data_IF_665634034606
#
_entry.id   IF_665634034606
#
_cell.length_a   1.000
_cell.length_b   1.000
_cell.length_c   1.000
_cell.angle_alpha   90.00
_cell.angle_beta   90.00
_cell.angle_gamma   90.00
#
_symmetry.space_group_name_H-M   'P 1'
#
loop_
_entity.id
_entity.type
_entity.pdbx_description
1 polymer ?
#
# COMPACT_ATOMS: atom_id res chain seq x y z
N UNK A 1 -29.13 -15.08 -3.57
CA UNK A 1 -29.00 -13.52 -3.61
C UNK A 1 -27.63 -12.83 -2.84
N UNK A 2 -27.67 -11.55 -3.65
CA UNK A 2 -25.90 -10.76 -3.79
C UNK A 2 -26.29 -9.94 -1.81
N UNK A 3 -25.34 -9.87 -1.54
CA UNK A 3 -25.38 -9.50 -0.70
C UNK A 3 -25.62 -7.65 -0.70
N UNK A 4 -26.33 -6.71 0.00
CA UNK A 4 -26.55 -5.64 0.11
C UNK A 4 -24.94 -4.61 0.05
N UNK A 5 -24.95 -3.55 -0.95
CA UNK A 5 -23.98 -2.72 -0.65
C UNK A 5 -23.73 -2.13 0.30
N UNK A 6 -22.30 -2.10 1.55
CA UNK A 6 -21.94 -1.46 2.70
C UNK A 6 -22.06 -0.52 2.44
N UNK A 7 -23.07 0.45 3.26
CA UNK A 7 -23.03 1.80 3.81
C UNK A 7 -21.54 2.80 4.08
N UNK A 8 -21.52 2.13 5.46
CA UNK A 8 -20.49 2.90 5.72
C UNK A 8 -18.96 2.05 5.88
N UNK A 9 -17.69 2.14 5.63
CA UNK A 9 -16.76 1.28 5.42
C UNK A 9 -15.66 1.95 6.76
N UNK A 10 -15.23 1.74 7.33
CA UNK A 10 -14.01 1.47 8.03
C UNK A 10 -12.71 1.13 7.24
N UNK A 11 -11.83 1.73 6.86
CA UNK A 11 -10.69 1.56 6.22
C UNK A 11 -9.27 1.71 7.06
N UNK A 12 -8.51 1.03 7.13
CA UNK A 12 -6.72 1.27 7.71
C UNK A 12 -6.28 1.92 6.33
N UNK A 13 -5.23 2.47 6.77
CA UNK A 13 -3.71 3.40 5.85
C UNK A 13 -2.79 3.62 7.14
N UNK A 14 -2.22 3.79 6.10
CA UNK A 14 -0.43 4.24 6.51
C UNK A 14 0.21 5.45 5.77
N UNK A 15 0.55 6.26 6.45
CA UNK A 15 1.26 7.43 5.53
C UNK A 15 2.58 7.89 4.68
N UNK A 16 3.32 6.13 4.80
CA UNK A 16 4.90 5.90 5.04
C UNK A 16 5.21 5.66 3.55
N UNK A 17 4.14 4.87 2.58
CA UNK A 17 4.09 4.21 1.20
C UNK A 17 2.79 4.94 0.31
N UNK A 18 2.80 3.49 -0.25
CA UNK A 18 1.94 3.60 -1.60
C UNK A 18 0.32 3.31 -1.13
N UNK A 19 0.18 2.71 0.58
CA UNK A 19 -0.61 2.41 0.78
C UNK A 19 -1.76 3.51 0.90
N UNK A 20 -1.33 4.93 1.51
CA UNK A 20 -1.52 6.40 1.48
C UNK A 20 -2.49 6.35 0.45
N UNK A 21 -1.84 6.39 -0.98
CA UNK A 21 -2.18 6.86 -2.06
C UNK A 21 -3.65 5.85 -2.62
N UNK A 22 -3.01 4.64 -2.35
CA UNK A 22 -4.38 3.57 -2.72
C UNK A 22 -5.65 3.80 -1.66
N UNK A 23 -5.27 4.25 -0.54
CA UNK A 23 -6.32 4.14 0.07
C UNK A 23 -7.33 5.70 -0.42
N UNK A 24 -6.63 6.92 -0.38
CA UNK A 24 -7.49 8.22 -0.92
C UNK A 24 -8.10 7.70 -2.37
N UNK A 25 -7.49 7.22 -3.19
CA UNK A 25 -7.92 6.83 -4.54
C UNK A 25 -9.31 5.73 -4.61
N UNK A 26 -9.07 4.88 -3.54
CA UNK A 26 -9.99 3.86 -3.14
C UNK A 26 -11.30 4.26 -2.23
N UNK A 27 -10.85 5.39 -1.60
CA UNK A 27 -12.15 5.71 -0.94
C UNK A 27 -12.67 6.93 -1.79
N UNK A 28 -11.84 7.59 -2.31
CA UNK A 28 -13.01 8.85 -3.34
C UNK A 28 -14.20 7.89 -4.49
N UNK A 29 -13.13 6.61 -4.90
CA UNK A 29 -14.17 5.91 -5.85
C UNK A 29 -15.16 5.61 -4.90
N UNK A 30 -15.03 5.05 -3.62
CA UNK A 30 -16.57 4.50 -3.10
C UNK A 30 -17.10 4.99 -2.53
N UNK A 31 -16.85 6.42 -2.60
CA UNK A 31 -17.79 7.77 -2.33
C UNK A 31 -19.03 8.34 -3.28
N UNK A 32 -18.03 8.20 -4.41
CA UNK A 32 -18.77 8.31 -6.02
C UNK A 32 -19.80 7.10 -5.76
N UNK A 33 -19.98 5.68 -5.11
CA UNK A 33 -20.68 4.83 -4.91
C UNK A 33 -21.90 5.23 -3.78
N UNK A 34 -22.05 5.83 -3.64
CA UNK A 34 -22.46 6.75 -2.25
C UNK A 34 -22.50 6.30 -0.44
N UNK A 35 -21.01 5.35 -0.84
CA UNK A 35 -20.48 4.70 0.06
C UNK A 35 -19.56 5.95 1.53
N UNK A 36 -20.15 5.95 2.69
CA UNK A 36 -19.30 6.18 2.98
C UNK A 36 -18.04 6.05 3.76
N UNK A 37 -16.77 6.84 3.82
CA UNK A 37 -15.55 5.93 3.95
C UNK A 37 -15.30 6.85 5.18
N UNK A 38 -14.62 6.13 6.75
CA UNK A 38 -13.63 6.42 7.59
C UNK A 38 -12.58 6.12 7.41
N UNK A 39 -11.41 6.71 7.31
CA UNK A 39 -9.85 6.58 6.96
C UNK A 39 -9.23 6.46 8.49
N UNK A 40 -8.60 5.25 8.86
CA UNK A 40 -8.02 5.16 10.46
C UNK A 40 -6.37 5.05 9.97
N UNK A 41 -6.07 6.31 10.52
CA UNK A 41 -4.23 5.95 10.08
C UNK A 41 -3.30 5.50 11.26
N UNK A 42 -3.11 4.29 10.88
CA UNK A 42 -1.68 3.70 11.76
C UNK A 42 -0.42 4.32 11.86
N UNK A 43 0.46 3.95 12.50
CA UNK A 43 1.63 4.59 12.39
C UNK A 43 2.11 5.82 12.20
N UNK A 44 2.56 7.06 11.71
CA UNK A 44 3.26 8.34 11.53
C UNK A 44 2.33 9.04 11.37
N UNK A 45 1.89 9.98 11.50
CA UNK A 45 0.72 11.41 10.83
C UNK A 45 1.14 11.36 9.48
N UNK A 46 0.16 11.85 8.62
CA UNK A 46 0.47 12.24 7.45
C UNK A 46 0.48 13.50 7.39
N UNK A 47 2.13 13.99 6.69
CA UNK A 47 2.76 15.42 6.59
C UNK A 47 1.70 16.12 5.96
N UNK A 48 1.86 17.51 5.87
CA UNK A 48 0.37 18.65 5.56
C UNK A 48 -0.02 18.59 3.86
N UNK A 49 1.22 17.84 2.97
CA UNK A 49 0.56 17.72 1.98
C UNK A 49 -0.36 16.46 1.34
N UNK A 50 -0.24 15.34 2.10
CA UNK A 50 -0.98 14.34 2.45
C UNK A 50 -2.41 14.44 3.07
N UNK A 51 -2.45 15.30 4.08
CA UNK A 51 -3.35 15.51 4.92
C UNK A 51 -4.25 16.73 3.82
N UNK A 52 -3.75 17.42 2.92
CA UNK A 52 -4.54 18.40 2.11
C UNK A 52 -5.16 17.90 1.26
N UNK A 53 -4.26 16.65 0.18
CA UNK A 53 -5.03 15.61 -0.83
C UNK A 53 -6.18 14.91 0.18
N UNK A 54 -6.13 14.35 1.66
CA UNK A 54 -7.28 13.79 2.23
C UNK A 54 -8.37 14.68 1.94
N UNK A 55 -8.46 16.23 2.34
CA UNK A 55 -9.49 17.44 3.00
C UNK A 55 -10.02 17.71 0.80
N UNK A 56 -9.06 17.46 -0.20
CA UNK A 56 -9.94 17.66 -1.15
C UNK A 56 -11.14 16.41 -1.52
N UNK A 57 -11.06 15.31 -0.51
CA UNK A 57 -11.95 13.91 -0.61
C UNK A 57 -13.17 14.79 -0.13
N UNK A 58 -14.22 14.82 -0.44
CA UNK A 58 -15.65 15.61 -0.18
C UNK A 58 -16.03 14.54 0.59
N UNK A 59 -16.47 14.09 1.54
CA UNK A 59 -17.45 13.16 2.67
C UNK A 59 -16.51 11.90 3.02
N UNK A 60 -15.27 12.37 2.92
CA UNK A 60 -14.04 11.50 3.78
C UNK A 60 -13.64 12.15 4.41
N UNK A 61 -13.88 10.86 6.03
CA UNK A 61 -13.56 11.31 7.15
C UNK A 61 -12.19 10.36 7.40
N UNK A 62 -11.22 11.29 7.67
CA UNK A 62 -9.57 10.75 8.60
C UNK A 62 -9.56 10.72 9.91
N UNK A 63 -8.99 9.23 10.44
CA UNK A 63 -9.16 9.39 11.48
C UNK A 63 -7.41 9.05 12.18
N UNK A 64 -6.53 10.11 12.62
CA UNK A 64 -5.25 9.79 13.45
C UNK A 64 -5.54 8.63 14.61
N UNK A 65 -5.16 7.44 14.49
CA UNK A 65 -5.41 6.91 15.53
C UNK A 65 -4.44 6.76 16.83
N UNK A 66 -2.94 7.33 16.07
CA UNK A 66 -1.70 6.95 17.42
C UNK A 66 -1.35 5.63 17.34
N UNK A 67 -2.26 4.93 17.21
CA UNK A 67 -1.79 3.07 16.91
C UNK A 67 -0.56 2.98 15.88
N UNK A 68 0.15 1.81 16.60
CA UNK A 68 0.84 1.55 15.68
C UNK A 68 1.14 0.60 14.20
N UNK A 69 2.32 0.33 13.56
CA UNK A 69 2.25 -0.59 12.11
C UNK A 69 2.25 -1.74 12.80
N UNK A 70 2.17 -2.87 11.96
CA UNK A 70 2.83 -4.59 12.27
C UNK A 70 4.17 -4.50 11.99
N UNK A 71 4.76 -4.12 10.86
CA UNK A 71 5.98 -3.74 10.83
C UNK A 71 6.75 -2.47 11.52
N UNK A 72 6.10 -1.47 12.21
CA UNK A 72 7.25 -0.93 13.14
C UNK A 72 6.91 -0.88 14.72
N UNK A 73 5.63 -1.82 15.19
CA UNK A 73 5.29 -2.30 16.25
C UNK A 73 6.83 -3.36 17.29
N UNK A 74 7.06 -2.58 17.99
CA UNK A 74 8.59 -3.13 18.93
C UNK A 74 8.09 -4.73 19.41
N UNK A 75 6.80 -4.70 19.94
CA UNK A 75 6.00 -6.11 20.21
C UNK A 75 4.65 -6.62 19.85
N UNK A 76 4.23 -8.09 19.86
CA UNK A 76 3.04 -8.19 19.76
C UNK A 76 2.03 -7.92 20.30
N UNK A 77 2.56 -7.19 21.88
CA UNK A 77 1.25 -6.34 22.21
C UNK A 77 1.01 -5.25 22.27
N UNK A 78 1.61 -4.39 21.47
CA UNK A 78 1.13 -3.80 20.73
C UNK A 78 0.13 -3.42 19.59
N UNK A 79 0.13 -4.58 18.66
CA UNK A 79 -0.64 -5.01 17.76
C UNK A 79 -1.73 -5.34 18.10
N UNK A 80 -1.62 -6.19 19.34
CA UNK A 80 -3.06 -6.58 19.81
C UNK A 80 -4.00 -4.98 20.46
N UNK A 81 -3.30 -4.32 20.90
CA UNK A 81 -4.06 -2.77 21.48
C UNK A 81 -4.53 -2.14 20.14
N UNK A 82 -3.64 -1.92 19.18
CA UNK A 82 -3.76 -1.34 17.53
C UNK A 82 -5.27 -2.38 17.25
N UNK A 83 -5.21 -3.59 17.37
CA UNK A 83 -6.46 -4.14 16.68
C UNK A 83 -7.67 -4.21 17.54
N UNK A 84 -7.53 -3.97 18.93
CA UNK A 84 -8.57 -3.51 19.61
C UNK A 84 -9.30 -2.27 19.23
N UNK A 85 -8.37 -1.27 19.31
CA UNK A 85 -8.35 -0.18 18.72
C UNK A 85 -9.40 0.25 17.44
N UNK A 86 -8.44 -0.35 16.54
CA UNK A 86 -9.34 -0.50 15.14
C UNK A 86 -10.63 -0.98 15.09
N UNK A 87 -10.76 -2.36 15.96
CA UNK A 87 -12.57 -2.78 16.00
C UNK A 87 -13.63 -2.42 16.78
N UNK A 88 -12.95 -1.43 17.93
CA UNK A 88 -13.59 -0.51 18.80
C UNK A 88 -14.31 0.67 18.10
N UNK A 89 -13.07 1.58 16.99
CA UNK A 89 -13.78 2.08 16.31
C UNK A 89 -14.50 1.96 15.01
N UNK A 90 -14.28 0.84 14.07
CA UNK A 90 -15.15 0.35 13.69
C UNK A 90 -16.92 0.11 14.09
N UNK A 91 -17.12 -0.75 15.27
CA UNK A 91 -18.45 -1.04 16.10
C UNK A 91 -18.86 0.51 16.13
N UNK A 92 -17.93 1.77 16.98
CA UNK A 92 -18.20 2.84 17.27
C UNK A 92 -19.19 3.93 16.29
N UNK A 93 -18.74 3.98 15.44
CA UNK A 93 -18.73 4.20 13.99
C UNK A 93 -19.76 3.54 13.32
N UNK A 94 -19.97 2.52 13.59
CA UNK A 94 -21.33 1.52 12.83
C UNK A 94 -20.74 1.16 11.33
N UNK A 95 -19.72 0.51 11.30
CA UNK A 95 -19.08 0.22 10.09
C UNK A 95 -19.86 -0.92 9.62
N UNK A 96 -20.37 -1.35 8.38
CA UNK A 96 -21.06 -2.27 7.28
C UNK A 96 -19.83 -3.22 7.32
N UNK A 97 -18.70 -2.78 6.88
CA UNK A 97 -17.70 -3.80 6.41
C UNK A 97 -16.08 -2.93 7.14
N UNK A 98 -15.25 -3.21 7.19
CA UNK A 98 -13.62 -3.04 7.31
C UNK A 98 -13.02 -3.80 6.49
N UNK A 99 -12.31 -3.03 5.87
CA UNK A 99 -10.73 -2.68 5.14
C UNK A 99 -9.61 -3.03 5.79
N UNK A 100 -8.98 -3.80 5.86
CA UNK A 100 -7.76 -3.51 6.33
C UNK A 100 -6.85 -3.69 5.38
N UNK A 101 -5.83 -2.68 5.28
CA UNK A 101 -4.50 -2.74 4.67
C UNK A 101 -3.26 -3.21 5.58
N UNK A 102 -3.44 -3.49 6.43
CA UNK A 102 -2.82 -4.22 7.40
C UNK A 102 -3.58 -5.26 8.04
N UNK A 103 -3.49 -6.73 7.53
CA UNK A 103 -4.39 -7.40 7.84
C UNK A 103 -4.02 -8.00 9.14
N UNK A 104 -2.97 -8.29 9.76
CA UNK A 104 -1.99 -8.38 10.61
C UNK A 104 -3.21 -8.29 11.79
N UNK A 105 -3.91 -7.04 11.62
CA UNK A 105 -5.06 -7.15 13.29
C UNK A 105 -6.24 -7.89 13.06
N UNK A 106 -6.53 -8.80 12.59
CA UNK A 106 -7.12 -9.78 12.19
C UNK A 106 -6.72 -10.71 12.60
N UNK A 107 -5.83 -11.07 12.94
CA UNK A 107 -5.33 -12.19 14.08
C UNK A 107 -5.40 -11.75 15.60
N UNK A 108 -5.55 -10.33 15.84
CA UNK A 108 -5.68 -10.11 17.25
C UNK A 108 -6.90 -9.64 17.62
N UNK A 109 -8.01 -8.87 17.13
CA UNK A 109 -9.19 -8.84 17.47
C UNK A 109 -10.25 -9.34 16.43
N UNK A 110 -11.26 -9.41 17.02
CA UNK A 110 -12.96 -9.99 16.19
C UNK A 110 -13.82 -8.39 16.16
N UNK A 111 -13.71 -8.23 14.62
CA UNK A 111 -14.84 -7.05 14.34
C UNK A 111 -15.77 -8.01 14.04
N UNK A 112 -17.03 -6.81 14.24
CA UNK A 112 -18.08 -7.12 14.02
C UNK A 112 -18.88 -7.34 12.66
N UNK A 113 -18.12 -6.73 12.01
CA UNK A 113 -18.53 -6.42 10.39
C UNK A 113 -17.49 -7.59 9.82
N UNK A 114 -18.18 -8.02 8.75
CA UNK A 114 -16.80 -8.57 7.86
C UNK A 114 -15.71 -7.93 7.29
N UNK A 115 -14.96 -8.60 7.44
CA UNK A 115 -13.19 -8.07 7.43
C UNK A 115 -13.05 -8.64 5.87
N UNK A 116 -12.52 -7.50 4.91
CA UNK A 116 -11.66 -7.72 3.59
C UNK A 116 -9.59 -7.18 4.28
N UNK A 117 -9.24 -8.31 3.87
CA UNK A 117 -7.80 -8.06 4.46
C UNK A 117 -7.03 -7.82 2.89
N UNK A 118 -6.51 -7.10 2.68
CA UNK A 118 -5.06 -6.33 1.63
C UNK A 118 -3.94 -7.13 1.70
N UNK A 119 -3.69 -7.50 0.69
CA UNK A 119 -2.55 -8.73 0.33
C UNK A 119 -1.74 -7.66 0.42
N UNK A 120 -0.86 -6.52 0.45
CA UNK A 120 -0.12 -5.70 -0.16
C UNK A 120 1.12 -6.49 0.31
N UNK A 121 2.85 -5.41 -0.71
CA UNK A 121 3.69 -6.09 0.16
C UNK A 121 4.13 -5.94 1.50
N UNK A 122 5.07 -6.72 1.81
CA UNK A 122 4.95 -7.47 3.38
C UNK A 122 6.57 -7.78 3.56
N UNK A 123 6.93 -8.02 4.86
CA UNK A 123 8.23 -8.32 5.48
C UNK A 123 8.51 -10.26 4.73
N UNK A 124 7.61 -10.66 4.43
CA UNK A 124 7.92 -12.00 3.74
C UNK A 124 8.26 -12.32 2.59
N UNK A 125 7.19 -11.13 1.97
CA UNK A 125 7.41 -11.16 -0.06
C UNK A 125 8.74 -10.49 -0.04
N UNK A 126 9.15 -9.48 0.57
CA UNK A 126 10.05 -8.62 0.56
C UNK A 126 11.36 -9.47 0.62
N UNK A 127 11.40 -10.28 1.79
CA UNK A 127 12.25 -10.94 2.26
C UNK A 127 12.92 -12.02 1.21
N UNK A 128 11.81 -13.08 0.64
CA UNK A 128 11.46 -13.72 -0.42
C UNK A 128 12.14 -13.48 -1.85
N UNK A 129 12.06 -11.93 -2.01
CA UNK A 129 12.44 -11.54 -3.26
C UNK A 129 13.68 -11.00 -3.32
N UNK A 130 14.00 -10.67 -2.27
CA UNK A 130 15.48 -9.92 -2.12
C UNK A 130 16.47 -10.84 -1.38
N UNK A 131 16.06 -11.40 -0.75
CA UNK A 131 16.88 -12.33 0.22
C UNK A 131 16.92 -14.68 -0.75
N UNK A 132 15.89 -14.79 -0.88
CA UNK A 132 15.52 -15.72 -1.44
C UNK A 132 15.59 -16.83 -0.18
N UNK A 133 15.84 -17.97 -0.23
CA UNK A 133 16.00 -19.01 1.27
C UNK A 133 16.47 -18.65 2.15
N UNK A 134 17.42 -17.47 2.15
CA UNK A 134 18.21 -17.11 3.18
C UNK A 134 17.58 -16.89 4.69
N UNK A 135 17.25 -17.52 5.86
CA UNK A 135 17.02 -17.40 7.14
C UNK A 135 16.59 -16.59 7.32
N UNK A 136 15.20 -16.12 7.45
CA UNK A 136 14.64 -14.81 7.73
C UNK A 136 15.13 -14.27 9.26
N UNK A 137 15.27 -13.33 9.82
CA UNK A 137 15.45 -13.00 11.56
C UNK A 137 14.15 -13.02 12.08
N UNK A 138 14.47 -13.84 13.82
CA UNK A 138 13.08 -13.76 14.45
C UNK A 138 12.54 -12.18 14.15
N UNK A 139 12.85 -11.34 13.93
CA UNK A 139 12.01 -10.21 14.59
C UNK A 139 10.57 -10.32 13.11
N UNK A 140 11.25 -10.81 12.01
CA UNK A 140 10.09 -10.96 10.90
C UNK A 140 9.62 -11.98 10.48
N UNK A 141 9.97 -13.45 11.24
CA UNK A 141 9.31 -14.62 11.49
C UNK A 141 8.30 -14.41 12.02
N UNK A 142 8.10 -13.48 13.61
CA UNK A 142 6.94 -13.87 14.31
C UNK A 142 5.59 -12.75 13.71
N UNK A 143 6.23 -11.56 12.70
CA UNK A 143 5.28 -10.43 12.29
C UNK A 143 4.96 -11.47 11.19
N UNK A 144 5.53 -12.59 10.54
CA UNK A 144 4.71 -13.70 9.36
C UNK A 144 4.18 -14.56 9.83
N UNK A 145 4.50 -14.71 10.72
CA UNK A 145 3.51 -16.09 11.46
C UNK A 145 1.97 -14.85 11.69
N UNK A 146 2.28 -13.66 12.25
CA UNK A 146 0.81 -13.03 12.70
C UNK A 146 0.37 -12.68 12.01
N UNK A 147 0.98 -12.16 10.61
CA UNK A 147 -0.16 -11.68 9.49
C UNK A 147 -0.54 -12.74 8.74
N UNK A 148 0.02 -14.27 8.68
CA UNK A 148 -0.74 -15.17 8.39
C UNK A 148 -1.86 -15.55 9.37
N UNK A 149 -1.66 -15.50 10.87
CA UNK A 149 -3.32 -15.45 11.45
C UNK A 149 -4.25 -14.46 10.89
N UNK A 150 -3.63 -13.42 10.95
CA UNK A 150 -4.43 -12.36 10.18
C UNK A 150 -5.22 -12.67 8.82
N UNK A 151 -4.53 -13.10 8.15
CA UNK A 151 -5.21 -13.75 6.55
C UNK A 151 -6.34 -14.66 6.90
N UNK A 152 -5.94 -15.72 7.63
CA UNK A 152 -6.69 -16.77 8.15
C UNK A 152 -8.29 -15.88 8.80
N UNK A 153 -7.78 -14.78 9.26
CA UNK A 153 -8.82 -14.31 10.39
C UNK A 153 -9.95 -12.93 9.42
N UNK A 154 -9.41 -12.87 7.95
CA UNK A 154 -10.14 -12.26 7.40
C UNK A 154 -11.18 -12.83 6.30
N UNK A 155 -12.26 -12.52 6.30
CA UNK A 155 -13.41 -12.65 5.31
C UNK A 155 -13.35 -13.29 3.78
N UNK A 156 -12.20 -12.16 3.36
CA UNK A 156 -12.20 -12.00 2.48
C UNK A 156 -10.24 -11.60 2.24
N UNK A 157 -9.85 -12.25 0.78
CA UNK A 157 -8.49 -11.25 0.90
C UNK A 157 -8.55 -10.84 -0.57
N UNK A 158 -7.91 -9.70 -1.06
CA UNK A 158 -7.58 -9.26 -2.12
C UNK A 158 -6.19 -9.26 -1.93
N UNK A 159 -5.76 -9.29 -3.87
CA UNK A 159 -4.47 -8.27 -3.76
C UNK A 159 -4.02 -7.84 -5.19
N UNK A 160 -3.38 -7.31 -5.02
CA UNK A 160 -3.23 -5.60 -6.73
C UNK A 160 -2.76 -6.53 -7.98
N UNK A 161 -2.82 -7.99 -7.98
CA UNK A 161 -2.58 -8.74 -9.71
C UNK A 161 -2.08 -10.47 -8.98
N UNK A 162 -2.55 -10.85 -10.39
CA UNK A 162 -2.75 -11.98 -10.22
C UNK A 162 -1.12 -12.31 -9.95
N UNK A 163 0.15 -12.03 -10.54
CA UNK A 163 0.82 -12.06 -9.72
C UNK A 163 1.33 -12.26 -8.33
N UNK A 164 0.84 -11.06 -7.61
CA UNK A 164 1.23 -10.55 -5.97
C UNK A 164 -0.18 -12.03 -5.64
N UNK A 165 -1.37 -12.42 -5.86
CA UNK A 165 -2.12 -13.35 -5.26
C UNK A 165 -1.08 -14.28 -5.27
N UNK A 166 -0.97 -15.18 -6.80
CA UNK A 166 0.37 -16.65 -6.57
C UNK A 166 1.41 -16.32 -5.10
N UNK A 167 2.10 -14.88 -5.11
CA UNK A 167 3.23 -14.83 -4.10
C UNK A 167 2.30 -14.83 -2.79
N UNK A 168 1.18 -14.30 -2.16
CA UNK A 168 0.44 -14.47 -0.79
C UNK A 168 0.39 -15.99 -0.90
N UNK A 169 -0.37 -16.50 -2.08
CA UNK A 169 -0.53 -18.42 -1.57
C UNK A 169 0.51 -19.52 -1.78
N UNK A 170 1.22 -18.88 -2.61
CA UNK A 170 2.81 -19.59 -2.25
C UNK A 170 3.63 -19.34 -1.13
N UNK A 171 3.29 -17.84 -0.33
CA UNK A 171 4.04 -17.65 1.20
C UNK A 171 3.03 -18.07 2.24
N UNK A 172 1.66 -18.11 2.07
CA UNK A 172 0.91 -18.42 3.52
C UNK A 172 0.07 -19.25 3.40
N UNK A 173 -0.11 -19.64 1.98
CA UNK A 173 -0.68 -20.71 1.89
C UNK A 173 -3.06 -20.32 1.81
N UNK A 174 -2.57 -18.92 1.54
CA UNK A 174 -4.13 -18.37 1.43
C UNK A 174 -4.32 -17.48 0.34
N UNK A 175 -4.84 -17.97 -0.87
CA UNK A 175 -5.40 -17.67 -2.18
C UNK A 175 -6.26 -16.07 -2.07
N UNK A 176 -5.49 -15.33 -1.94
CA UNK A 176 -6.58 -13.67 -2.21
C UNK A 176 -7.41 -13.63 -3.44
N UNK A 177 -8.09 -12.93 -3.97
CA UNK A 177 -8.97 -12.62 -5.21
C UNK A 177 -8.00 -11.50 -5.65
N UNK A 178 -7.59 -11.66 -6.94
CA UNK A 178 -7.08 -10.19 -7.64
C UNK A 178 -7.56 -9.05 -8.09
N UNK A 179 -7.22 -8.44 -7.40
CA UNK A 179 -8.18 -6.88 -7.86
C UNK A 179 -7.31 -6.06 -8.48
N UNK A 180 -7.16 -5.42 -9.10
CA UNK A 180 -5.97 -4.52 -9.55
C UNK A 180 -6.43 -2.85 -8.94
N UNK A 181 -5.32 -2.43 -8.70
CA UNK A 181 -5.74 -1.10 -7.89
C UNK A 181 -5.73 -0.11 -8.91
N UNK A 182 -6.87 0.82 -8.67
CA UNK A 182 -6.85 1.65 -9.38
C UNK A 182 -6.32 3.05 -9.14
N UNK A 183 -6.67 4.14 -10.16
CA UNK A 183 -5.94 5.37 -9.97
C UNK A 183 -6.59 6.11 -10.85
N UNK A 184 -6.98 7.63 -10.30
CA UNK A 184 -7.80 8.44 -11.33
C UNK A 184 -6.44 9.34 -11.91
N UNK A 185 -6.72 9.41 -13.20
CA UNK A 185 -6.06 10.18 -14.40
C UNK A 185 -5.95 11.87 -13.78
N UNK A 186 -4.49 12.19 -13.84
CA UNK A 186 -4.52 13.35 -13.14
C UNK A 186 -5.52 14.40 -14.53
N UNK A 187 -6.03 14.79 -13.59
CA UNK A 187 -6.99 15.97 -14.27
C UNK A 187 -6.04 16.60 -15.70
N UNK A 188 -6.13 16.39 -16.31
CA UNK A 188 -5.81 17.41 -17.51
C UNK A 188 -5.91 18.96 -17.34
N UNK A 189 -4.65 19.59 -17.08
CA UNK A 189 -4.87 20.93 -16.64
C UNK A 189 -5.36 21.53 -18.09
N UNK A 190 -6.40 22.12 -17.90
CA UNK A 190 -7.22 23.15 -19.08
C UNK A 190 -6.10 23.71 -19.89
N UNK A 191 -5.89 23.66 -21.30
CA UNK A 191 -4.76 23.50 -21.84
C UNK A 191 -4.65 25.45 -22.27
N UNK A 192 -3.44 25.64 -21.54
CA UNK A 192 -3.71 27.62 -21.28
C UNK A 192 -3.68 27.55 -22.89
N UNK A 193 -4.61 28.40 -23.08
CA UNK A 193 -5.19 28.83 -24.21
C UNK A 193 -4.21 29.95 -24.25
N UNK A 194 -2.93 29.42 -25.50
CA UNK A 194 -1.69 30.52 -25.74
C UNK A 194 -2.53 31.71 -25.91
N UNK A 195 -2.60 33.02 -26.25
CA UNK A 195 -3.25 34.01 -26.14
C UNK A 195 -2.48 34.71 -27.94
N UNK A 196 -3.17 34.53 -29.01
CA UNK A 196 -2.24 35.32 -30.15
C UNK A 196 -2.25 36.53 -29.95
N UNK A 197 -1.02 36.95 -29.81
CA UNK A 197 -0.49 38.09 -29.58
C UNK A 197 0.52 38.37 -28.60
N UNK A 198 1.93 38.50 -29.44
CA UNK A 198 2.63 39.12 -28.46
C UNK A 198 4.28 38.53 -29.18
N UNK A 199 5.14 39.60 -29.85
CA UNK A 199 6.37 39.60 -30.65
C UNK A 199 7.02 38.60 -30.44
N UNK A 200 7.33 38.23 -31.70
CA UNK A 200 8.73 36.85 -32.01
C UNK A 200 9.59 37.47 -31.97
N UNK A 201 10.37 37.38 -30.67
CA UNK A 201 11.49 37.62 -30.02
C UNK A 201 12.60 36.51 -31.15
N UNK A 202 12.73 36.38 -31.89
CA UNK A 202 13.74 35.63 -33.06
C UNK A 202 15.43 36.22 -32.17
N UNK A 203 16.08 34.94 -31.28
CA UNK A 203 17.15 34.98 -31.20
C UNK A 203 17.48 33.73 -32.37
N UNK A 204 18.53 34.70 -32.81
CA UNK A 204 19.14 33.96 -33.94
C UNK A 204 20.28 32.96 -33.31
N UNK A 205 19.95 31.73 -34.21
CA UNK A 205 20.73 30.58 -34.10
C UNK A 205 21.96 30.88 -35.52
N UNK A 206 23.03 31.26 -34.48
CA UNK A 206 24.38 30.45 -35.07
C UNK A 206 24.56 29.43 -35.91
N UNK A 207 24.76 29.43 -36.92
CA UNK A 207 25.06 28.12 -37.84
C UNK A 207 26.84 27.92 -36.74
N UNK A 208 27.24 27.25 -37.04
CA UNK A 208 29.03 26.29 -36.49
C UNK A 208 28.74 24.95 -36.78
N UNK A 209 29.10 23.82 -36.78
CA UNK A 209 29.77 22.66 -36.60
C UNK A 209 29.11 21.65 -36.28
N UNK A 210 28.74 20.34 -37.32
CA UNK A 210 28.68 19.16 -37.07
C UNK A 210 30.24 18.33 -36.90
N UNK A 211 30.28 17.54 -36.18
CA UNK A 211 31.53 16.54 -36.18
C UNK A 211 30.82 15.26 -35.73
N UNK A 212 31.52 14.39 -36.55
CA UNK A 212 30.43 12.69 -36.89
C UNK A 212 30.92 11.47 -35.96
N UNK A 213 29.84 10.72 -35.87
CA UNK A 213 30.42 9.08 -35.52
C UNK A 213 29.91 8.69 -33.94
N UNK A 214 28.61 7.45 -33.63
CA UNK A 214 28.99 6.71 -33.46
C UNK A 214 27.38 6.17 -33.25
N UNK A 215 27.79 4.62 -34.17
CA UNK A 215 26.89 3.64 -34.99
C UNK A 215 26.02 2.94 -33.49
N UNK A 216 24.85 2.54 -33.74
CA UNK A 216 24.31 2.02 -32.57
C UNK A 216 24.65 0.39 -31.82
N UNK A 217 25.07 0.04 -30.87
CA UNK A 217 25.48 -1.17 -30.20
C UNK A 217 24.32 -1.91 -29.52
N UNK A 218 24.20 -2.81 -29.37
CA UNK A 218 23.57 -3.48 -28.83
C UNK A 218 24.19 -4.08 -27.00
N UNK A 219 23.29 -3.74 -26.12
CA UNK A 219 23.66 -4.14 -25.10
C UNK A 219 23.54 -5.57 -24.74
N UNK A 220 24.97 -6.14 -24.74
CA UNK A 220 24.80 -7.65 -24.01
C UNK A 220 24.66 -8.13 -22.78
N UNK A 221 24.38 -8.74 -21.79
CA UNK A 221 24.46 -8.82 -20.06
C UNK A 221 25.51 -8.89 -20.25
N UNK A 222 25.89 -8.09 -18.80
CA UNK A 222 26.94 -8.71 -17.81
C UNK A 222 26.71 -8.87 -16.48
N UNK A 223 27.09 -10.25 -16.33
CA UNK A 223 26.65 -11.10 -14.91
C UNK A 223 27.59 -10.66 -13.83
N UNK A 224 27.30 -10.42 -12.54
CA UNK A 224 28.59 -9.86 -11.93
C UNK A 224 28.52 -10.65 -10.86
N UNK A 225 29.72 -11.60 -10.73
CA UNK A 225 30.02 -12.42 -9.80
C UNK A 225 30.43 -12.04 -8.24
N UNK A 226 29.73 -12.56 -6.88
CA UNK A 226 30.31 -11.73 -5.91
C UNK A 226 31.08 -12.81 -4.79
N UNK A 227 32.60 -12.86 -5.22
CA UNK A 227 33.70 -12.88 -4.12
C UNK A 227 34.64 -11.56 -3.82
N UNK A 228 34.61 -11.72 -2.47
CA UNK A 228 35.13 -10.94 -1.66
C UNK A 228 35.49 -9.08 -1.35
N UNK A 229 34.53 -9.08 -0.64
CA UNK A 229 35.40 -7.83 0.23
C UNK A 229 35.00 -8.25 1.96
N UNK A 230 35.86 -8.94 2.63
CA UNK A 230 35.82 -9.30 4.47
C UNK A 230 36.08 -7.51 4.82
N UNK A 231 35.14 -7.59 5.84
CA UNK A 231 35.70 -6.51 6.99
C UNK A 231 35.31 -6.63 8.00
N UNK A 232 36.36 -6.82 9.02
CA UNK A 232 36.80 -6.86 10.15
C UNK A 232 35.93 -5.82 11.45
N UNK A 233 35.48 -6.24 12.46
CA UNK A 233 35.28 -5.77 13.71
C UNK A 233 35.61 -4.53 13.77
N UNK A 234 34.46 -3.90 14.50
CA UNK A 234 34.82 -2.66 15.96
C UNK A 234 33.96 -2.66 16.97
N UNK A 235 34.40 -3.37 17.73
CA UNK A 235 33.51 -3.20 18.74
C UNK A 235 33.97 -2.25 19.73
N UNK A 236 33.07 -1.39 20.28
CA UNK A 236 32.65 -0.60 21.44
C UNK A 236 31.78 -1.00 22.27
N UNK A 237 32.29 -0.83 23.81
CA UNK A 237 32.06 -1.04 25.06
C UNK A 237 30.48 -0.42 25.73
N UNK A 238 29.64 -1.01 25.20
CA UNK A 238 28.09 -0.71 25.50
C UNK A 238 27.19 -1.60 25.25
N UNK A 239 26.74 -2.87 26.28
CA UNK A 239 26.11 -3.95 25.67
C UNK A 239 24.66 -3.58 24.68
N UNK A 240 23.95 -2.82 23.72
CA UNK A 240 23.04 -2.60 23.16
C UNK A 240 23.01 -2.54 22.05
N UNK A 241 22.68 -3.32 21.34
CA UNK A 241 22.26 -3.59 20.05
C UNK A 241 21.69 -2.35 19.34
N UNK A 242 21.79 -1.24 18.61
CA UNK A 242 21.12 -0.30 17.74
C UNK A 242 20.10 -1.26 17.18
N UNK A 243 18.66 -0.85 16.67
CA UNK A 243 18.30 -1.43 16.05
C UNK A 243 18.75 -0.88 14.70
N UNK A 244 18.60 -1.67 13.27
CA UNK A 244 19.10 -1.03 11.98
C UNK A 244 18.01 -0.53 11.62
N UNK A 245 18.67 0.20 11.08
CA UNK A 245 18.08 1.51 10.15
C UNK A 245 17.57 0.93 9.00
N UNK A 246 15.80 0.89 8.73
CA UNK A 246 15.11 0.50 7.51
C UNK A 246 15.63 1.59 6.75
N UNK A 247 16.12 1.09 5.70
CA UNK A 247 15.73 1.68 4.27
C UNK A 247 15.17 2.29 4.12
N UNK A 248 14.65 3.81 3.54
CA UNK A 248 13.97 4.38 3.08
C UNK A 248 13.26 3.35 1.74
N UNK A 249 12.02 3.50 1.31
CA UNK A 249 11.63 2.84 0.49
C UNK A 249 11.81 3.99 -1.37
N UNK A 250 12.75 3.35 -1.84
CA UNK A 250 13.05 3.59 -2.73
C UNK A 250 11.46 4.20 -4.01
N UNK A 251 10.94 4.23 -4.21
CA UNK A 251 9.61 4.67 -4.48
C UNK A 251 9.50 3.89 -5.71
N UNK A 252 8.49 2.68 -5.92
CA UNK A 252 8.30 2.36 -6.67
C UNK A 252 7.44 2.73 -7.81
N UNK A 253 7.81 3.43 -8.98
CA UNK A 253 7.34 3.77 -10.33
C UNK A 253 7.01 3.29 -10.86
N UNK A 254 5.56 2.66 -10.55
CA UNK A 254 4.81 1.60 -11.48
C UNK A 254 4.02 2.28 -12.87
N UNK A 255 4.67 2.18 -14.16
CA UNK A 255 4.30 2.98 -15.22
C UNK A 255 2.27 2.02 -14.97
N UNK A 256 1.67 2.71 -14.62
CA UNK A 256 0.19 2.28 -14.33
C UNK A 256 -0.54 2.85 -16.03
N UNK A 257 -0.76 2.07 -17.00
CA UNK A 257 -1.58 2.48 -17.98
C UNK A 257 -3.20 2.90 -17.24
N UNK A 258 -4.21 3.60 -17.75
CA UNK A 258 -5.28 4.39 -17.80
C UNK A 258 -6.45 3.17 -17.13
N UNK A 259 -6.79 2.63 -15.92
CA UNK A 259 -7.81 2.32 -16.16
C UNK A 259 -8.75 2.93 -15.18
N UNK A 260 -9.62 4.05 -15.29
CA UNK A 260 -10.49 4.70 -14.66
C UNK A 260 -11.62 3.98 -14.76
N UNK A 261 -12.46 3.87 -13.46
CA UNK A 261 -13.87 3.37 -12.78
C UNK A 261 -13.73 1.91 -12.77
N UNK A 262 -12.85 1.09 -13.65
CA UNK A 262 -13.06 -0.28 -13.68
C UNK A 262 -12.31 -1.26 -12.15
N UNK A 263 -11.25 -0.52 -11.45
CA UNK A 263 -10.82 -0.68 -10.46
C UNK A 263 -12.24 -1.14 -9.39
N UNK A 264 -12.85 0.73 -8.96
CA UNK A 264 -13.71 0.94 -7.91
C UNK A 264 -15.02 -0.32 -8.09
N UNK A 265 -15.18 -0.51 -9.51
CA UNK A 265 -16.56 -1.21 -9.36
C UNK A 265 -16.05 -3.32 -9.55
N UNK A 266 -14.62 -3.02 -9.64
CA UNK A 266 -14.37 -4.58 -9.09
C UNK A 266 -14.07 -5.03 -7.94
N UNK A 267 -13.87 -4.06 -7.02
CA UNK A 267 -14.03 -4.49 -5.36
C UNK A 267 -15.73 -3.98 -5.30
N UNK A 268 -16.17 -3.32 -5.19
CA UNK A 268 -17.43 -3.26 -5.31
C UNK A 268 -18.29 -4.30 -5.26
N UNK A 269 -17.81 -5.53 -6.71
CA UNK A 269 -18.49 -7.04 -6.97
C UNK A 269 -17.39 -7.74 -6.01
N UNK A 270 -16.53 -7.80 -5.34
CA UNK A 270 -15.56 -8.26 -4.55
C UNK A 270 -16.34 -8.29 -2.91
N UNK A 271 -16.68 -6.89 -2.81
CA UNK A 271 -17.40 -6.60 -1.13
C UNK A 271 -19.17 -7.08 -1.30
N UNK A 272 -19.44 -6.94 -2.80
CA UNK A 272 -21.14 -7.62 -2.37
C UNK A 272 -21.13 -9.69 -2.30
N UNK A 273 -20.01 -9.79 -2.62
CA UNK A 273 -19.92 -11.28 -2.11
C UNK A 273 -19.38 -11.64 -0.87
N UNK A 274 -19.38 -10.63 -0.05
CA UNK A 274 -18.95 -11.00 1.25
C UNK A 274 -20.02 -10.92 2.12
N UNK A 275 -20.66 -12.66 3.12
CA UNK A 275 -21.16 -12.58 3.62
C UNK A 275 -21.24 -12.29 5.08
N UNK A 276 -22.04 -11.85 5.61
CA UNK A 276 -22.54 -11.74 7.16
C UNK A 276 -22.13 -13.18 7.84
N UNK A 277 -21.34 -12.52 8.91
CA UNK A 277 -20.63 -13.50 9.96
C UNK A 277 -22.41 -14.21 10.83
N UNK A 278 -22.72 -15.36 10.39
CA UNK A 278 -23.40 -15.79 11.49
C UNK A 278 -22.30 -15.96 13.28
N UNK A 279 -23.63 -14.98 14.17
CA UNK A 279 -23.26 -14.56 15.46
C UNK A 279 -22.93 -15.68 16.20
#
# INVERSE_FOLDING_TARGET
>A
MTAPQPRHILMTTDAVGGVWTYALDLAAGLITQGVSVTLAVLGPAPRPGQRRAAEQIAGLTVVETGLPLDWTAENPGEITEAARGVAAMAAARGADLVHLNTPALAAEARFSAPVVGACHSCLASWWSAVRGDAPMPDSFRWRTDLLTRGYAGCDRLIAPSYAFMQTTAALYGAVPQAVHNGRAAPHAAPATTRKPGGPDLRTSVGRGQECPHARPGRWTHARSDPRRRGLEGARRADGRLRPPSVPEPAGFGGAGRAAGAVGGVRLAVALRTVRPRRA
#
